data_IF_996329012733
#
_entry.id   IF_996329012733
#
_cell.length_a   1.000
_cell.length_b   1.000
_cell.length_c   1.000
_cell.angle_alpha   90.00
_cell.angle_beta   90.00
_cell.angle_gamma   90.00
#
_symmetry.space_group_name_H-M   'P 1'
#
loop_
_entity.id
_entity.type
_entity.pdbx_description
1 polymer ?
#
# COMPACT_ATOMS: atom_id res chain seq x y z
N UNK A 1 19.49 -2.03 -8.43
CA UNK A 1 18.35 -2.14 -7.71
C UNK A 1 17.04 -1.40 -8.25
N UNK A 2 15.99 -2.52 -8.52
CA UNK A 2 14.47 -1.64 -9.36
C UNK A 2 14.29 -0.60 -8.49
N UNK A 3 13.49 0.54 -8.75
CA UNK A 3 12.96 1.53 -8.25
C UNK A 3 11.41 1.16 -7.47
N UNK A 4 11.01 0.30 -7.85
CA UNK A 4 9.82 -0.30 -7.01
C UNK A 4 10.49 -0.64 -5.16
N UNK A 5 11.44 -1.01 -4.76
CA UNK A 5 11.43 -0.86 -2.97
C UNK A 5 12.08 0.12 -2.53
N UNK A 6 12.28 1.87 -3.44
CA UNK A 6 12.34 2.70 -2.36
C UNK A 6 10.60 3.11 -1.88
N UNK A 7 9.84 2.42 -2.26
CA UNK A 7 8.33 2.84 -2.00
C UNK A 7 7.96 2.04 -0.61
N UNK A 8 8.31 0.52 -0.82
CA UNK A 8 8.11 -0.37 0.47
C UNK A 8 9.25 0.24 1.96
N UNK A 9 8.01 0.61 3.26
CA UNK A 9 8.67 1.07 4.60
C UNK A 9 7.98 0.35 5.65
N UNK A 10 9.01 0.02 6.23
CA UNK A 10 8.08 -0.21 7.94
C UNK A 10 7.39 0.70 8.25
N UNK A 11 5.83 -0.24 9.45
CA UNK A 11 4.89 0.68 9.76
C UNK A 11 5.55 2.17 10.59
N UNK A 12 6.19 2.01 11.14
CA UNK A 12 7.29 2.77 12.18
C UNK A 12 7.47 3.99 11.30
N UNK A 13 8.16 3.82 10.05
CA UNK A 13 8.40 4.79 8.99
C UNK A 13 7.74 5.49 8.54
N UNK A 14 6.40 5.15 8.37
CA UNK A 14 4.94 5.59 8.08
C UNK A 14 4.68 6.56 8.92
N UNK A 15 4.72 6.51 10.15
CA UNK A 15 4.14 7.35 11.40
C UNK A 15 4.98 8.64 11.22
N UNK A 16 6.37 8.54 11.15
CA UNK A 16 7.82 9.51 11.50
C UNK A 16 7.32 10.48 10.01
N UNK A 17 6.96 10.19 8.74
CA UNK A 17 6.46 10.37 7.18
C UNK A 17 5.28 10.88 7.33
N UNK A 18 4.23 10.30 8.42
CA UNK A 18 2.43 11.03 8.49
C UNK A 18 2.17 12.44 8.90
N UNK A 19 3.62 12.55 10.65
CA UNK A 19 3.75 13.48 10.93
C UNK A 19 4.33 14.72 9.92
N UNK A 20 5.32 14.37 9.73
CA UNK A 20 6.36 15.40 8.38
C UNK A 20 5.23 15.95 7.16
N UNK A 21 4.79 15.07 6.50
CA UNK A 21 3.49 15.47 5.63
C UNK A 21 2.28 16.36 6.00
N UNK A 22 1.86 15.96 7.46
CA UNK A 22 0.82 17.27 8.18
C UNK A 22 1.98 18.01 8.25
N UNK A 23 2.53 18.55 8.67
CA UNK A 23 3.07 19.81 9.30
C UNK A 23 3.45 20.73 7.97
N UNK A 24 4.26 19.58 6.45
CA UNK A 24 4.07 20.22 5.48
C UNK A 24 2.71 20.93 4.79
N UNK A 25 1.65 20.33 5.48
CA UNK A 25 0.36 20.63 5.27
C UNK A 25 -0.45 19.98 3.90
N UNK A 26 0.56 18.87 3.33
CA UNK A 26 -0.05 17.65 2.80
C UNK A 26 -1.08 17.10 3.68
N UNK A 27 -2.36 16.96 2.38
CA UNK A 27 -3.39 15.97 2.89
C UNK A 27 -3.01 14.39 2.34
N UNK A 28 -2.85 12.93 3.21
CA UNK A 28 -2.29 12.21 3.42
C UNK A 28 -3.83 10.67 2.93
N UNK A 29 -3.87 10.36 2.14
CA UNK A 29 -5.35 9.36 1.57
C UNK A 29 -4.50 7.52 2.41
N UNK A 30 -5.24 7.00 3.08
CA UNK A 30 -4.99 5.62 3.50
C UNK A 30 -5.42 4.61 2.96
N UNK A 31 -5.12 3.98 1.84
CA UNK A 31 -5.69 2.42 1.53
C UNK A 31 -5.22 1.15 2.43
N UNK A 32 -6.15 0.80 3.38
CA UNK A 32 -5.45 -1.03 4.03
C UNK A 32 -6.11 -2.13 3.20
N UNK A 33 -5.34 -2.89 3.19
CA UNK A 33 -6.14 -4.24 2.17
C UNK A 33 -4.79 -5.18 2.13
N UNK A 34 -5.58 -6.58 2.29
CA UNK A 34 -4.47 -6.99 1.67
C UNK A 34 -4.45 -7.07 0.20
N UNK A 35 -4.70 -6.75 -0.81
CA UNK A 35 -4.14 -6.59 -2.07
C UNK A 35 -3.63 -7.67 -2.66
N UNK A 36 -4.13 -8.96 -2.35
CA UNK A 36 -3.92 -10.57 -3.33
C UNK A 36 -4.61 -10.52 -4.52
N UNK A 37 -3.56 -11.02 -5.00
CA UNK A 37 -3.21 -11.10 -6.78
C UNK A 37 -3.80 -10.30 -7.69
N UNK A 38 -3.35 -9.09 -7.32
CA UNK A 38 -3.82 -7.68 -8.13
C UNK A 38 -3.98 -7.49 -9.48
N UNK A 39 -4.80 -6.78 -9.39
CA UNK A 39 -6.41 -7.09 -10.46
C UNK A 39 -6.52 -5.56 -10.82
N UNK A 40 -7.33 -5.18 -12.10
CA UNK A 40 -7.73 -3.67 -12.49
C UNK A 40 -8.45 -3.18 -11.32
N UNK A 41 -9.29 -3.30 -10.66
CA UNK A 41 -9.93 -3.31 -9.51
C UNK A 41 -9.37 -2.52 -8.50
N UNK A 42 -8.43 -2.89 -7.80
CA UNK A 42 -7.45 -2.67 -7.25
C UNK A 42 -6.68 -1.22 -7.51
N UNK A 43 -6.73 -1.71 -8.94
CA UNK A 43 -5.56 -0.46 -9.55
C UNK A 43 -6.56 0.87 -9.46
N UNK A 44 -7.89 0.46 -10.14
CA UNK A 44 -8.66 1.93 -10.48
C UNK A 44 -8.98 2.24 -8.94
N UNK A 45 -9.23 1.46 -7.49
CA UNK A 45 -9.59 1.92 -6.62
C UNK A 45 -8.28 2.92 -5.89
N UNK A 46 -6.74 2.60 -6.41
CA UNK A 46 -5.74 2.86 -5.64
C UNK A 46 -5.60 4.32 -6.51
N UNK A 47 -6.09 4.52 -7.48
CA UNK A 47 -5.43 5.54 -8.65
C UNK A 47 -6.69 6.58 -8.06
N UNK A 48 -8.18 5.83 -7.82
CA UNK A 48 -9.16 7.11 -7.57
C UNK A 48 -8.66 7.58 -5.97
N UNK A 49 -8.31 6.67 -5.29
CA UNK A 49 -8.16 6.89 -4.08
C UNK A 49 -7.03 7.85 -3.66
N UNK A 50 -6.20 8.29 -4.85
CA UNK A 50 -4.55 9.14 -4.71
C UNK A 50 -5.41 10.46 -5.11
N UNK A 51 -6.70 10.37 -5.94
CA UNK A 51 -6.91 11.73 -6.43
C UNK A 51 -7.42 12.43 -5.52
N UNK A 52 -7.99 12.06 -3.94
CA UNK A 52 -8.23 12.76 -2.62
C UNK A 52 -7.38 13.41 -1.90
N UNK A 53 -5.90 13.59 -2.26
CA UNK A 53 -5.14 13.83 -1.66
C UNK A 53 -3.59 13.62 -2.23
N UNK A 54 -2.67 14.51 -1.29
CA UNK A 54 -1.21 14.64 -2.39
C UNK A 54 -0.33 13.65 -1.70
N UNK A 55 -1.10 12.74 -0.43
CA UNK A 55 -0.17 11.63 -0.39
C UNK A 55 -1.47 10.35 -0.56
N UNK A 56 -0.64 8.94 -0.85
CA UNK A 56 -1.31 8.18 -0.89
C UNK A 56 -0.30 6.74 -0.09
N UNK A 57 -0.48 6.55 1.30
CA UNK A 57 -0.36 5.57 1.91
C UNK A 57 -1.09 4.08 1.42
N UNK A 58 -0.67 3.32 1.05
CA UNK A 58 -0.92 1.35 0.97
C UNK A 58 -0.26 0.91 2.26
N UNK A 59 -1.41 0.34 3.25
CA UNK A 59 -0.55 -0.22 3.85
C UNK A 59 -1.32 -1.90 3.54
N UNK A 60 -0.79 -2.80 3.93
CA UNK A 60 -0.85 -4.25 3.62
C UNK A 60 -1.04 -5.04 5.16
N UNK A 61 -2.28 -6.15 5.31
CA UNK A 61 -1.97 -7.04 6.06
C UNK A 61 -1.46 -8.09 5.62
N UNK A 62 -1.02 -8.30 7.20
CA UNK A 62 0.18 -9.71 7.37
C UNK A 62 -0.34 -10.89 7.13
N UNK A 63 0.22 -11.69 6.75
CA UNK A 63 0.45 -13.07 5.97
C UNK A 63 -0.48 -13.75 7.23
N UNK A 64 0.06 -13.55 8.47
CA UNK A 64 -0.84 -14.21 9.65
C UNK A 64 -1.96 -13.68 9.89
N UNK A 65 -2.53 -12.55 9.33
CA UNK A 65 -4.13 -12.10 9.39
C UNK A 65 -4.87 -12.08 8.40
N UNK A 66 -4.65 -12.57 7.70
CA UNK A 66 -5.32 -12.67 6.31
C UNK A 66 -6.14 -14.43 6.75
N UNK A 67 -7.39 -14.07 6.85
CA UNK A 67 -8.49 -15.15 6.60
C UNK A 67 -9.31 -15.39 5.63
N UNK A 68 -8.76 -15.73 4.29
CA UNK A 68 -9.89 -15.24 2.98
C UNK A 68 -10.15 -16.68 2.31
N UNK A 69 -10.30 -17.81 3.00
CA UNK A 69 -10.34 -19.60 2.64
C UNK A 69 -9.03 -19.61 2.09
N UNK A 70 -8.75 -21.22 2.25
CA UNK A 70 -7.84 -21.85 2.14
C UNK A 70 -7.10 -21.70 1.08
N UNK A 71 -5.37 -21.53 1.12
CA UNK A 71 -4.17 -20.89 -0.21
C UNK A 71 -4.50 -19.62 -0.28
N UNK A 72 -4.95 -18.63 0.95
CA UNK A 72 -5.08 -17.44 0.92
C UNK A 72 -4.42 -16.63 2.01
N UNK A 73 -3.38 -15.72 1.87
CA UNK A 73 -3.22 -15.05 0.75
C UNK A 73 -2.44 -15.77 -0.27
N UNK A 74 -2.62 -15.71 -1.20
CA UNK A 74 -1.71 -16.46 -2.49
C UNK A 74 0.03 -16.02 -2.77
N UNK A 75 0.15 -14.70 -2.83
CA UNK A 75 1.56 -14.29 -2.26
C UNK A 75 1.55 -13.58 -1.01
N UNK A 76 2.96 -13.81 -0.41
CA UNK A 76 3.18 -12.77 0.34
C UNK A 76 2.97 -11.99 0.84
N UNK A 77 2.94 -11.00 1.89
CA UNK A 77 3.30 -9.53 2.20
C UNK A 77 3.99 -8.75 1.48
N UNK A 78 5.34 -9.49 1.30
CA UNK A 78 6.43 -8.57 0.67
C UNK A 78 5.95 -8.96 -0.83
N UNK A 79 5.65 -9.97 -1.24
CA UNK A 79 5.14 -9.94 -2.96
C UNK A 79 3.99 -9.37 -2.81
N UNK A 80 3.10 -9.20 -2.06
CA UNK A 80 2.20 -8.28 -2.12
C UNK A 80 2.26 -6.30 -2.48
N UNK A 81 3.51 -6.37 -1.59
CA UNK A 81 4.14 -4.85 -1.02
C UNK A 81 4.61 -4.58 -2.70
N UNK A 82 5.78 -5.24 -3.40
CA UNK A 82 6.34 -5.45 -4.37
C UNK A 82 5.25 -5.34 -5.50
N UNK A 83 4.51 -5.93 -5.86
CA UNK A 83 3.17 -5.53 -6.76
C UNK A 83 2.64 -4.32 -7.22
N UNK A 84 2.11 -4.09 -5.57
CA UNK A 84 1.59 -2.15 -5.10
C UNK A 84 2.76 -1.15 -5.27
N UNK A 85 3.88 -1.34 -5.45
CA UNK A 85 5.19 -0.61 -5.56
C UNK A 85 5.05 -0.43 -6.75
N UNK A 86 5.35 -1.43 -7.71
CA UNK A 86 4.94 -1.19 -9.12
C UNK A 86 4.47 0.31 -9.65
N UNK A 87 2.87 -0.08 -9.12
CA UNK A 87 2.33 1.04 -9.62
C UNK A 87 2.51 2.28 -9.68
N UNK A 88 2.11 2.77 -10.80
CA UNK A 88 2.44 4.00 -10.96
C UNK A 88 0.70 4.60 -10.69
N UNK A 89 0.21 5.14 -9.48
CA UNK A 89 -1.21 5.75 -8.72
C UNK A 89 -0.73 6.56 -8.55
#
# INVERSE_FOLDING_TARGET
MPATQQKIQELDSLEVKSKQFNEEGKRIVLCHGTFDLIHTGHIRHLQEAKKQGDLLFATITADNYVSKGPGRPVFSEMLRAENLSALTC
#
